data_IF_584342275229
#
_entry.id   IF_584342275229
#
_cell.length_a   1.000
_cell.length_b   1.000
_cell.length_c   1.000
_cell.angle_alpha   90.00
_cell.angle_beta   90.00
_cell.angle_gamma   90.00
#
_symmetry.space_group_name_H-M   'P 1'
#
loop_
_entity.id
_entity.type
_entity.pdbx_description
1 polymer ?
#
# COMPACT_ATOMS: atom_id res chain seq x y z
N UNK A 1 -0.17 -2.92 -11.59
CA UNK A 1 0.95 -4.07 -10.98
C UNK A 1 0.57 -5.18 -10.25
N UNK A 2 1.12 -6.12 -10.33
CA UNK A 2 1.11 -7.44 -10.28
C UNK A 2 1.35 -7.99 -9.06
N UNK A 3 0.53 -8.56 -7.76
CA UNK A 3 1.10 -8.58 -6.76
C UNK A 3 0.55 -10.03 -5.62
N UNK A 4 1.69 -10.90 -5.51
CA UNK A 4 1.33 -12.41 -4.79
C UNK A 4 1.07 -12.09 -3.00
N UNK A 5 -0.43 -12.76 -2.85
CA UNK A 5 -0.77 -12.28 -1.56
C UNK A 5 -0.49 -14.19 -0.75
N UNK A 6 0.06 -14.60 0.45
CA UNK A 6 -0.24 -15.30 0.97
C UNK A 6 -1.05 -15.40 2.17
N UNK A 7 -1.16 -16.90 1.81
CA UNK A 7 -3.06 -17.16 2.89
C UNK A 7 -2.43 -16.43 4.21
N UNK A 8 -3.35 -16.48 4.97
CA UNK A 8 -3.28 -15.91 6.38
C UNK A 8 -1.66 -14.74 6.71
N UNK A 9 -1.51 -14.48 5.89
CA UNK A 9 -0.45 -13.74 5.62
C UNK A 9 -1.16 -11.76 6.25
N UNK A 10 -0.77 -10.87 6.89
CA UNK A 10 -1.15 -9.51 7.03
C UNK A 10 -0.03 -9.07 6.09
N UNK A 11 -0.55 -7.99 4.84
CA UNK A 11 -0.17 -7.25 4.34
C UNK A 11 -0.75 -5.30 4.67
N UNK A 12 -0.01 -4.66 4.63
CA UNK A 12 0.00 -3.06 4.92
C UNK A 12 0.25 -2.73 3.83
N UNK A 13 -1.23 -2.25 3.35
CA UNK A 13 -0.93 -1.49 1.72
C UNK A 13 -1.13 -0.06 1.93
N UNK A 14 -0.55 1.17 1.37
CA UNK A 14 -0.92 2.52 1.38
C UNK A 14 -1.78 2.90 0.79
N UNK A 15 -2.44 3.90 1.47
CA UNK A 15 -3.95 4.40 1.31
C UNK A 15 -3.38 6.43 1.39
N UNK A 16 -2.20 6.66 1.87
CA UNK A 16 -1.66 7.99 1.88
C UNK A 16 -1.68 8.33 0.15
N UNK A 17 -0.50 7.63 -0.63
CA UNK A 17 0.42 7.65 -1.99
C UNK A 17 1.66 8.20 -1.56
N UNK A 18 2.12 8.60 -0.45
CA UNK A 18 3.40 8.86 0.18
C UNK A 18 4.67 7.91 0.11
N UNK A 19 4.10 6.72 0.02
CA UNK A 19 4.82 5.24 0.17
C UNK A 19 5.91 5.36 -0.98
N UNK A 20 7.48 5.10 -0.90
CA UNK A 20 8.34 4.72 -1.33
C UNK A 20 8.26 3.10 -2.15
N UNK A 21 7.52 2.67 -0.94
CA UNK A 21 7.38 1.06 -1.59
C UNK A 21 6.18 0.79 -2.04
N UNK A 22 5.28 1.81 -2.95
CA UNK A 22 3.99 1.72 -3.17
C UNK A 22 3.96 -0.02 -4.15
N UNK A 23 2.91 -0.31 -3.67
CA UNK A 23 1.79 0.04 -3.06
C UNK A 23 1.65 -0.59 -1.71
N UNK A 24 2.63 -1.19 -1.01
CA UNK A 24 3.01 -1.13 0.28
C UNK A 24 2.71 0.32 1.15
N UNK A 25 2.70 -0.27 2.47
CA UNK A 25 2.68 1.08 3.26
C UNK A 25 4.26 1.15 4.05
N UNK A 26 4.88 1.96 4.22
CA UNK A 26 6.25 2.43 4.42
C UNK A 26 6.18 2.96 5.58
N UNK A 27 4.90 3.04 5.81
CA UNK A 27 4.75 4.56 7.32
C UNK A 27 4.82 6.14 6.85
N UNK A 28 5.35 6.37 5.44
CA UNK A 28 5.80 7.69 5.28
C UNK A 28 4.03 8.68 6.06
N UNK A 29 2.94 8.12 5.56
CA UNK A 29 2.09 8.87 6.29
C UNK A 29 2.47 9.26 7.37
N UNK A 30 2.63 9.01 8.32
CA UNK A 30 3.20 9.47 9.55
C UNK A 30 3.45 10.74 9.84
N UNK A 31 4.88 11.18 9.01
CA UNK A 31 5.46 12.14 9.01
C UNK A 31 4.26 13.34 8.59
N UNK A 32 4.04 13.03 7.26
CA UNK A 32 2.92 13.56 6.82
C UNK A 32 1.32 13.93 7.70
N UNK A 33 1.34 12.99 8.34
CA UNK A 33 0.20 13.27 9.30
C UNK A 33 0.16 14.41 10.09
N UNK A 34 1.71 14.62 10.95
CA UNK A 34 2.47 15.53 11.99
C UNK A 34 2.00 16.54 11.38
N UNK A 35 2.66 17.03 9.91
CA UNK A 35 2.79 17.94 9.38
C UNK A 35 1.47 19.02 9.12
N UNK A 36 0.86 17.97 8.33
CA UNK A 36 -0.67 18.57 7.65
C UNK A 36 -1.54 18.58 8.67
N UNK A 37 -1.61 17.94 9.74
CA UNK A 37 -3.30 17.51 10.50
C UNK A 37 -3.61 16.49 9.69
N UNK A 38 -3.12 15.70 8.79
CA UNK A 38 -4.01 14.48 8.81
C UNK A 38 -4.67 13.62 9.31
N UNK A 39 -5.19 12.52 8.88
CA UNK A 39 -4.64 10.98 9.76
C UNK A 39 -4.68 9.73 8.57
N UNK A 40 -4.24 9.61 8.07
CA UNK A 40 -4.11 8.32 6.84
C UNK A 40 -3.49 7.52 7.52
N UNK A 41 -4.17 6.28 7.38
CA UNK A 41 -3.44 4.78 7.55
C UNK A 41 -3.58 3.58 6.94
N UNK A 42 -2.84 3.12 7.04
CA UNK A 42 -2.50 1.72 6.08
C UNK A 42 -3.60 1.48 6.00
N UNK A 43 -4.14 0.25 5.10
CA UNK A 43 -5.22 -0.69 4.69
C UNK A 43 -4.34 -2.38 5.22
N UNK A 44 -4.77 -2.96 6.29
CA UNK A 44 -4.37 -4.29 6.11
C UNK A 44 -5.32 -5.16 5.79
N UNK A 45 -4.78 -5.87 4.92
CA UNK A 45 -5.24 -7.17 3.91
C UNK A 45 -4.25 -8.17 4.63
N UNK A 46 -5.51 -9.13 4.92
CA UNK A 46 -5.22 -10.57 5.24
C UNK A 46 -5.92 -11.43 4.30
N UNK A 47 -5.28 -12.21 3.32
CA UNK A 47 -5.92 -13.12 1.95
C UNK A 47 -6.25 -14.80 3.02
N UNK A 48 -7.59 -14.91 2.83
CA UNK A 48 -7.37 -16.34 3.32
C UNK A 48 -7.24 -17.52 2.37
N UNK A 49 -6.28 -17.26 1.73
CA UNK A 49 -5.46 -18.19 0.32
C UNK A 49 -4.60 -17.05 -0.45
N UNK A 50 -3.89 -18.22 -0.83
CA UNK A 50 -2.77 -17.83 -1.50
C UNK A 50 -3.17 -17.12 -2.47
N UNK A 51 -3.45 -15.97 -3.84
CA UNK A 51 -3.51 -15.09 -4.77
C UNK A 51 -3.15 -13.98 -5.70
N UNK A 52 -3.40 -13.70 -6.77
CA UNK A 52 -2.34 -12.62 -7.34
C UNK A 52 -3.29 -11.58 -7.33
N UNK A 53 -2.85 -10.46 -6.80
CA UNK A 53 -3.96 -9.00 -7.66
C UNK A 53 -3.17 -8.39 -8.40
N UNK A 54 -4.14 -7.79 -9.54
CA UNK A 54 -3.47 -6.84 -9.74
C UNK A 54 -4.02 -5.43 -9.08
N UNK A 55 -2.93 -4.74 -9.03
CA UNK A 55 -3.71 -3.20 -8.27
C UNK A 55 -3.15 -2.04 -9.04
N UNK A 56 -3.91 -1.12 -8.60
CA UNK A 56 -3.65 0.29 -9.55
C UNK A 56 -3.91 1.73 -9.35
N UNK A 57 -3.25 2.38 -9.28
CA UNK A 57 -3.55 3.88 -8.44
C UNK A 57 -3.47 4.83 -9.42
N UNK A 58 -4.13 6.03 -9.83
CA UNK A 58 -3.80 7.28 -10.82
C UNK A 58 -2.69 7.71 -10.43
N UNK A 59 -2.05 7.81 -9.34
CA UNK A 59 -0.88 8.36 -9.01
C UNK A 59 0.23 7.98 -8.97
N UNK A 60 0.44 6.54 -8.74
CA UNK A 60 1.34 5.68 -9.14
C UNK A 60 2.44 5.68 -10.21
N UNK A 61 3.37 5.81 -10.62
CA UNK A 61 4.08 5.88 -11.85
C UNK A 61 4.17 4.96 -11.83
N UNK A 62 3.46 4.22 -13.29
CA UNK A 62 4.13 3.14 -13.67
C UNK A 62 5.51 2.95 -13.74
N UNK A 63 5.93 1.85 -13.38
CA UNK A 63 7.63 1.49 -13.36
C UNK A 63 7.31 1.12 -15.64
N UNK A 64 7.66 2.00 -16.17
CA UNK A 64 7.30 1.60 -17.83
C UNK A 64 8.38 1.08 -18.07
N UNK A 65 9.13 -0.32 -18.08
CA UNK A 65 10.72 -0.33 -18.62
C UNK A 65 10.77 -0.46 -19.74
#
# INVERSE_FOLDING_TARGET
MEIKLYKGRKYSFCSCGLSKTLPLCDNAHRLYNQKNKTNYKSIKIISTESTRINISSSTWKKIDN
#
